data_IF_972652095032
#
_entry.id   IF_972652095032
#
_cell.length_a   1.000
_cell.length_b   1.000
_cell.length_c   1.000
_cell.angle_alpha   90.00
_cell.angle_beta   90.00
_cell.angle_gamma   90.00
#
_symmetry.space_group_name_H-M   'P 1'
#
loop_
_entity.id
_entity.type
_entity.pdbx_description
1 polymer ?
#
# COMPACT_ATOMS: atom_id res chain seq x y z
N UNK A 1 22.02 56.18 -77.27
CA UNK A 1 21.82 56.76 -75.98
C UNK A 1 21.32 58.27 -75.86
N UNK A 2 20.23 58.23 -75.24
CA UNK A 2 20.05 58.78 -73.72
C UNK A 2 18.98 58.10 -73.17
N UNK A 3 19.32 57.84 -71.53
CA UNK A 3 18.39 57.47 -70.16
C UNK A 3 17.09 56.64 -70.12
N UNK A 4 17.31 55.49 -69.90
CA UNK A 4 16.18 54.55 -69.46
C UNK A 4 16.03 55.43 -68.48
N UNK A 5 14.96 55.60 -68.09
CA UNK A 5 13.78 56.24 -67.72
C UNK A 5 13.92 55.28 -66.11
N UNK A 6 14.47 55.62 -64.69
CA UNK A 6 14.64 54.50 -63.43
C UNK A 6 12.85 54.69 -63.25
N UNK A 7 12.25 53.15 -63.39
CA UNK A 7 10.91 53.65 -63.11
C UNK A 7 11.20 53.64 -60.96
N UNK A 8 10.72 54.60 -60.92
CA UNK A 8 10.17 54.91 -59.04
C UNK A 8 9.61 53.54 -58.70
N UNK A 9 9.86 52.80 -57.63
CA UNK A 9 9.45 51.81 -56.57
C UNK A 9 8.96 52.34 -55.58
N UNK A 10 7.74 52.01 -55.34
CA UNK A 10 7.19 52.17 -53.90
C UNK A 10 8.10 51.15 -52.96
N UNK A 11 8.85 52.06 -51.74
CA UNK A 11 9.11 51.33 -50.74
C UNK A 11 9.05 50.26 -49.98
N UNK A 12 7.84 50.30 -49.81
CA UNK A 12 6.79 49.39 -48.96
C UNK A 12 6.75 48.13 -49.96
N UNK A 13 6.06 48.13 -51.28
CA UNK A 13 5.70 46.99 -51.91
C UNK A 13 6.12 46.96 -53.16
N UNK A 14 7.10 47.53 -53.57
CA UNK A 14 7.60 47.56 -55.06
C UNK A 14 7.17 48.08 -56.34
N UNK A 15 5.93 48.29 -56.15
CA UNK A 15 5.55 48.21 -57.33
C UNK A 15 5.50 49.79 -57.74
N UNK A 16 5.54 50.08 -59.45
CA UNK A 16 6.09 50.82 -59.89
C UNK A 16 5.18 52.29 -59.81
N UNK A 17 5.64 53.51 -59.39
CA UNK A 17 5.04 54.66 -58.93
C UNK A 17 4.90 55.43 -60.36
N UNK A 18 3.69 55.71 -60.90
CA UNK A 18 3.04 56.88 -61.78
C UNK A 18 3.80 58.04 -61.67
N UNK A 19 4.21 58.74 -63.08
CA UNK A 19 4.71 60.37 -62.48
C UNK A 19 3.91 61.46 -62.01
N UNK A 20 2.72 60.81 -62.37
CA UNK A 20 1.88 61.87 -61.58
C UNK A 20 1.39 62.16 -59.70
N UNK A 21 2.03 60.95 -58.98
CA UNK A 21 2.06 61.31 -57.98
C UNK A 21 3.04 61.56 -56.91
N UNK A 22 3.64 62.45 -56.49
CA UNK A 22 4.68 62.69 -56.24
C UNK A 22 5.09 62.24 -54.66
N UNK A 23 5.86 61.14 -54.57
CA UNK A 23 6.13 60.78 -52.96
C UNK A 23 6.06 62.08 -52.06
N UNK A 24 6.05 61.45 -50.55
CA UNK A 24 5.86 62.07 -49.44
C UNK A 24 7.15 62.60 -49.04
N UNK A 25 7.70 63.47 -48.39
CA UNK A 25 8.43 63.94 -47.75
C UNK A 25 9.35 62.77 -47.20
N UNK A 26 10.17 62.18 -47.87
CA UNK A 26 10.56 61.13 -47.07
C UNK A 26 10.78 59.83 -48.41
N UNK A 27 10.72 58.38 -48.19
CA UNK A 27 11.24 56.95 -48.44
C UNK A 27 10.16 57.46 -50.24
N UNK A 28 10.07 57.01 -51.50
CA UNK A 28 9.44 57.03 -52.17
C UNK A 28 7.88 56.01 -51.94
N UNK A 29 6.59 56.39 -51.74
CA UNK A 29 5.52 55.26 -51.12
C UNK A 29 4.37 55.61 -52.30
N UNK A 30 3.48 54.81 -52.56
CA UNK A 30 2.45 54.59 -53.35
C UNK A 30 1.71 55.42 -52.44
N UNK A 31 0.33 56.10 -52.97
CA UNK A 31 -1.14 56.39 -51.95
C UNK A 31 -1.19 55.30 -51.26
N UNK A 32 -1.70 53.92 -52.00
CA UNK A 32 -2.29 52.71 -51.02
C UNK A 32 -1.67 52.28 -49.72
N UNK A 33 -0.23 52.82 -49.92
CA UNK A 33 1.26 52.14 -49.04
C UNK A 33 0.75 53.59 -48.09
N UNK A 34 1.09 54.57 -48.13
CA UNK A 34 1.47 55.84 -47.60
C UNK A 34 -0.34 56.03 -46.51
N UNK A 35 -1.20 55.10 -46.44
CA UNK A 35 -2.58 55.39 -45.34
C UNK A 35 -2.19 54.06 -44.37
N UNK A 36 -1.12 52.92 -44.08
CA UNK A 36 -0.82 52.01 -43.81
C UNK A 36 -0.37 52.75 -42.76
N UNK A 37 -0.08 52.69 -41.21
CA UNK A 37 0.89 52.70 -40.16
C UNK A 37 2.42 52.41 -40.17
N UNK A 38 3.49 52.74 -39.56
CA UNK A 38 4.52 52.52 -40.17
C UNK A 38 4.98 51.39 -39.23
N UNK A 39 6.19 50.29 -39.99
CA UNK A 39 6.94 49.19 -38.97
C UNK A 39 7.75 50.32 -37.78
N UNK A 40 7.13 49.82 -36.88
CA UNK A 40 8.04 50.55 -35.20
C UNK A 40 9.79 50.14 -35.72
N UNK A 41 10.16 49.17 -36.59
CA UNK A 41 11.59 49.02 -37.00
C UNK A 41 11.59 49.53 -38.11
N UNK A 42 11.35 50.11 -38.94
CA UNK A 42 12.24 50.13 -40.29
C UNK A 42 11.64 51.44 -40.41
N UNK A 43 10.50 51.76 -39.65
CA UNK A 43 9.77 52.91 -40.17
C UNK A 43 8.78 52.89 -41.85
N UNK A 44 8.84 52.11 -42.61
CA UNK A 44 8.01 52.03 -43.67
C UNK A 44 6.66 51.54 -43.39
N UNK A 45 5.74 51.48 -44.03
CA UNK A 45 4.19 51.42 -44.06
C UNK A 45 3.85 49.73 -43.84
N UNK A 46 3.67 49.10 -42.98
CA UNK A 46 3.11 47.85 -42.54
C UNK A 46 1.62 47.66 -42.85
N UNK A 47 1.42 46.85 -44.28
CA UNK A 47 0.17 46.65 -44.81
C UNK A 47 -0.59 45.10 -44.15
N UNK A 48 0.35 44.35 -43.46
CA UNK A 48 -0.70 44.10 -43.01
C UNK A 48 0.16 43.26 -41.13
N UNK A 49 0.67 44.30 -39.80
CA UNK A 49 1.58 44.10 -39.13
C UNK A 49 1.70 42.71 -38.43
N UNK A 50 2.47 42.37 -38.03
CA UNK A 50 3.17 41.19 -37.49
C UNK A 50 3.01 42.06 -35.59
N UNK A 51 2.02 42.39 -34.97
CA UNK A 51 2.12 42.41 -33.22
C UNK A 51 3.07 41.48 -32.55
N UNK A 52 3.76 42.05 -32.09
CA UNK A 52 5.00 41.27 -31.09
C UNK A 52 4.41 41.05 -29.49
N UNK A 53 5.00 40.68 -28.74
CA UNK A 53 4.96 40.59 -27.31
C UNK A 53 5.24 42.05 -26.59
N UNK A 54 5.78 42.60 -27.31
CA UNK A 54 6.16 44.15 -26.93
C UNK A 54 5.51 45.32 -27.30
N UNK A 55 4.33 44.97 -27.66
CA UNK A 55 3.23 45.71 -28.60
C UNK A 55 3.63 46.96 -29.71
N UNK A 56 4.79 46.57 -30.08
CA UNK A 56 5.39 46.81 -31.61
C UNK A 56 4.88 46.00 -32.73
N UNK A 57 4.16 46.82 -33.81
CA UNK A 57 3.81 46.65 -35.41
C UNK A 57 4.91 46.39 -36.07
N UNK A 58 5.08 44.98 -36.98
CA UNK A 58 6.19 45.03 -37.49
C UNK A 58 5.69 44.69 -38.94
N UNK A 59 6.66 45.36 -40.15
CA UNK A 59 5.81 44.62 -41.33
C UNK A 59 6.74 43.32 -41.52
N UNK A 60 6.40 42.53 -42.71
CA UNK A 60 6.62 41.07 -43.15
C UNK A 60 7.97 41.03 -43.14
N UNK A 61 8.68 41.70 -43.60
CA UNK A 61 10.46 41.58 -43.72
C UNK A 61 11.11 42.09 -42.60
N UNK A 62 10.51 42.85 -41.81
CA UNK A 62 10.97 43.06 -40.26
C UNK A 62 10.66 41.69 -39.36
N UNK A 63 9.15 40.97 -39.16
CA UNK A 63 9.36 39.76 -38.68
C UNK A 63 9.45 38.27 -39.36
N UNK A 64 10.64 38.44 -40.48
CA UNK A 64 11.09 37.42 -40.85
C UNK A 64 11.83 36.28 -40.25
N UNK A 65 12.40 36.73 -38.87
CA UNK A 65 13.05 36.21 -37.79
C UNK A 65 12.55 35.68 -36.68
N UNK A 66 10.61 36.08 -36.83
CA UNK A 66 9.97 36.09 -35.41
C UNK A 66 8.81 34.95 -35.95
N UNK A 67 8.65 34.01 -34.75
CA UNK A 67 7.96 32.98 -35.12
C UNK A 67 6.33 34.02 -34.21
N UNK A 68 5.26 33.03 -34.77
CA UNK A 68 3.94 33.88 -33.60
C UNK A 68 3.76 32.81 -32.59
N UNK A 69 3.83 32.88 -31.37
CA UNK A 69 3.11 32.20 -30.27
C UNK A 69 2.28 31.32 -29.98
N UNK A 70 2.02 30.29 -30.37
CA UNK A 70 0.77 29.35 -30.04
C UNK A 70 0.14 29.60 -29.07
N UNK A 71 -0.21 30.35 -28.05
CA UNK A 71 -1.26 30.74 -27.04
C UNK A 71 -1.69 32.25 -27.23
N UNK A 72 -0.94 33.05 -27.05
CA UNK A 72 -1.04 34.72 -27.63
C UNK A 72 -1.24 35.37 -29.13
N UNK A 73 -1.16 34.55 -29.67
CA UNK A 73 -1.01 34.54 -31.63
C UNK A 73 0.04 36.16 -31.48
N UNK A 74 0.58 36.33 -30.57
CA UNK A 74 1.50 37.59 -30.89
C UNK A 74 3.14 36.72 -31.75
N UNK A 75 3.90 37.82 -32.21
CA UNK A 75 5.43 37.18 -32.26
C UNK A 75 5.99 37.56 -31.59
N UNK A 76 7.15 36.73 -31.46
CA UNK A 76 8.55 36.64 -30.57
C UNK A 76 9.76 36.00 -31.46
N UNK A 77 10.49 37.32 -30.82
CA UNK A 77 11.62 36.48 -31.46
C UNK A 77 12.96 35.60 -29.86
N UNK A 78 12.14 35.50 -29.21
CA UNK A 78 12.96 34.69 -28.04
C UNK A 78 11.70 33.52 -27.58
N UNK A 79 11.55 32.42 -28.85
CA UNK A 79 11.04 30.97 -28.47
C UNK A 79 11.53 29.79 -27.47
N UNK A 80 10.24 29.20 -26.87
CA UNK A 80 10.60 28.28 -26.22
C UNK A 80 9.61 26.86 -27.31
N UNK A 81 10.20 25.90 -27.13
CA UNK A 81 9.74 24.59 -27.94
C UNK A 81 9.14 23.85 -27.16
N UNK A 82 7.50 23.53 -27.64
CA UNK A 82 6.60 23.09 -26.84
C UNK A 82 6.45 21.67 -27.20
N UNK A 83 5.96 20.59 -26.85
CA UNK A 83 5.78 19.33 -26.42
C UNK A 83 5.66 18.78 -28.73
N UNK A 84 4.46 19.42 -28.31
CA UNK A 84 3.72 19.71 -29.72
C UNK A 84 3.87 20.00 -30.82
N UNK A 85 5.41 21.06 -30.54
CA UNK A 85 6.38 21.05 -31.82
C UNK A 85 5.98 22.43 -32.35
N UNK A 86 5.09 23.71 -31.62
CA UNK A 86 5.15 24.74 -31.66
C UNK A 86 5.83 25.38 -30.86
N UNK A 87 5.81 26.94 -31.11
CA UNK A 87 6.32 28.12 -30.55
C UNK A 87 6.00 29.18 -29.29
N UNK A 88 6.45 29.44 -28.35
CA UNK A 88 5.92 29.83 -27.28
C UNK A 88 6.67 30.91 -26.66
N UNK A 89 6.19 32.47 -26.52
CA UNK A 89 7.18 33.38 -26.17
C UNK A 89 7.19 33.13 -24.62
N UNK A 90 8.39 34.41 -24.31
CA UNK A 90 8.47 33.56 -22.29
C UNK A 90 6.99 34.01 -21.87
N UNK A 91 6.24 34.93 -22.04
CA UNK A 91 5.39 35.33 -21.54
C UNK A 91 4.36 34.49 -21.07
N UNK A 92 4.26 33.39 -22.19
CA UNK A 92 3.34 32.40 -22.31
C UNK A 92 4.10 31.30 -21.67
N UNK A 93 4.97 30.83 -21.78
CA UNK A 93 5.58 29.65 -21.16
C UNK A 93 6.37 29.62 -19.88
N UNK A 94 5.74 30.99 -19.03
CA UNK A 94 5.60 31.02 -17.48
C UNK A 94 4.36 29.89 -17.23
N UNK A 95 2.82 30.03 -18.13
CA UNK A 95 1.86 29.33 -17.58
C UNK A 95 1.67 27.93 -18.29
N UNK A 96 2.90 27.43 -18.34
CA UNK A 96 3.60 26.01 -19.13
C UNK A 96 4.43 25.26 -17.88
N UNK A 97 3.98 23.69 -17.47
CA UNK A 97 4.92 23.06 -17.41
C UNK A 97 5.33 22.04 -18.28
N UNK A 98 7.27 22.24 -17.57
CA UNK A 98 8.29 21.29 -18.21
C UNK A 98 7.44 19.83 -17.80
N UNK A 99 7.60 18.84 -19.61
CA UNK A 99 7.87 18.24 -19.29
C UNK A 99 8.87 17.43 -19.01
N UNK A 100 9.15 16.03 -18.22
CA UNK A 100 10.71 15.50 -17.54
C UNK A 100 11.32 14.41 -18.32
N UNK A 101 10.21 14.17 -19.41
CA UNK A 101 10.97 13.36 -20.52
C UNK A 101 12.17 14.36 -21.52
N UNK A 102 11.30 15.02 -22.09
CA UNK A 102 11.56 15.94 -23.43
C UNK A 102 12.30 17.04 -22.94
N UNK A 103 11.84 17.42 -21.89
CA UNK A 103 12.37 18.99 -21.49
C UNK A 103 11.60 20.38 -22.06
N UNK A 104 10.33 19.91 -23.05
CA UNK A 104 9.61 20.88 -23.51
C UNK A 104 8.45 21.44 -22.67
N UNK A 105 7.75 22.64 -22.91
CA UNK A 105 6.84 23.42 -22.30
C UNK A 105 5.49 22.63 -22.91
N UNK A 106 4.56 21.99 -21.84
CA UNK A 106 3.46 21.54 -22.17
C UNK A 106 2.68 22.04 -21.06
N UNK A 107 1.05 22.62 -21.43
CA UNK A 107 -0.11 22.31 -20.59
C UNK A 107 -0.83 21.13 -20.28
N UNK A 108 -0.82 20.36 -21.53
CA UNK A 108 -1.52 18.90 -21.43
C UNK A 108 -0.23 17.94 -21.30
N UNK A 109 -0.48 17.48 -19.85
CA UNK A 109 0.25 16.73 -19.06
C UNK A 109 -0.54 15.54 -18.35
N UNK A 110 0.32 14.14 -18.34
CA UNK A 110 -0.18 13.39 -17.59
C UNK A 110 0.95 13.32 -16.07
N UNK A 111 0.12 12.81 -14.91
CA UNK A 111 1.06 12.66 -13.72
C UNK A 111 1.40 11.53 -13.78
N UNK A 112 2.98 11.09 -13.46
CA UNK A 112 3.98 9.46 -12.78
C UNK A 112 3.34 9.54 -11.38
N UNK A 113 4.00 8.57 -10.97
CA UNK A 113 3.57 8.18 -9.30
C UNK A 113 4.60 8.55 -8.36
N UNK A 114 5.66 9.18 -9.10
CA UNK A 114 7.01 9.97 -8.61
C UNK A 114 6.29 11.78 -8.85
N UNK A 115 5.62 12.04 -9.05
CA UNK A 115 4.82 13.36 -9.00
C UNK A 115 5.12 14.13 -10.05
N UNK A 116 6.34 13.90 -11.34
CA UNK A 116 6.52 14.02 -12.52
C UNK A 116 5.69 14.05 -12.67
N UNK A 117 5.43 15.06 -14.37
CA UNK A 117 4.74 15.05 -15.42
C UNK A 117 4.89 15.05 -16.68
N UNK A 118 4.37 14.02 -17.56
CA UNK A 118 5.32 14.07 -19.03
C UNK A 118 3.92 14.64 -20.08
N UNK A 119 4.33 15.15 -20.84
CA UNK A 119 3.18 15.37 -22.36
C UNK A 119 2.87 14.26 -22.59
N UNK A 120 1.70 14.19 -23.61
CA UNK A 120 0.88 13.19 -24.15
C UNK A 120 2.17 12.04 -24.95
N UNK A 121 2.90 12.60 -26.10
CA UNK A 121 3.46 11.97 -26.47
C UNK A 121 4.58 11.20 -25.85
N UNK A 122 5.12 12.09 -24.69
CA UNK A 122 5.77 10.84 -23.87
C UNK A 122 5.74 10.01 -23.00
N UNK A 123 4.25 9.88 -22.85
CA UNK A 123 3.00 9.55 -22.05
C UNK A 123 3.69 7.76 -22.79
N UNK A 124 3.36 7.43 -23.91
CA UNK A 124 3.60 6.40 -24.50
C UNK A 124 4.53 5.38 -23.80
N UNK A 125 6.00 5.98 -23.18
CA UNK A 125 6.90 4.96 -22.51
C UNK A 125 6.41 4.16 -20.89
N UNK A 126 5.14 5.08 -20.75
CA UNK A 126 4.53 4.27 -19.38
C UNK A 126 3.59 3.76 -19.49
N UNK A 127 3.50 2.67 -18.49
CA UNK A 127 1.81 1.60 -18.23
C UNK A 127 0.95 2.13 -17.36
N UNK A 128 -0.54 2.68 -17.47
CA UNK A 128 -1.20 2.68 -16.47
C UNK A 128 -1.57 1.76 -15.41
N UNK A 129 -1.35 2.38 -14.13
CA UNK A 129 -1.58 1.49 -12.91
C UNK A 129 -2.83 0.87 -13.53
N UNK A 130 -3.24 -0.26 -12.85
CA UNK A 130 -4.74 -0.55 -12.97
C UNK A 130 -5.63 -0.82 -11.84
N UNK A 131 -5.12 0.23 -10.69
CA UNK A 131 -6.16 0.41 -9.83
C UNK A 131 -6.63 2.05 -9.95
N UNK A 132 -5.27 2.39 -9.99
CA UNK A 132 -5.68 4.02 -9.97
C UNK A 132 -5.42 4.88 -11.11
N UNK A 133 -5.22 4.44 -12.29
CA UNK A 133 -5.07 4.59 -13.52
C UNK A 133 -3.32 5.53 -14.15
N UNK A 134 -3.14 6.24 -12.91
CA UNK A 134 -2.03 6.69 -12.64
C UNK A 134 -0.86 5.79 -13.54
N UNK A 135 0.21 6.91 -14.41
CA UNK A 135 0.91 6.90 -15.08
C UNK A 135 2.40 5.89 -14.19
N UNK A 136 2.81 4.31 -14.36
CA UNK A 136 4.08 4.16 -14.27
C UNK A 136 5.11 3.87 -14.71
N UNK A 137 6.30 3.80 -14.36
CA UNK A 137 7.46 3.06 -15.45
C UNK A 137 7.03 1.60 -16.12
N UNK A 138 6.94 1.62 -17.20
CA UNK A 138 6.85 0.12 -18.08
C UNK A 138 7.59 -1.20 -17.60
N UNK A 139 8.82 -0.77 -16.55
CA UNK A 139 9.95 -1.71 -15.44
C UNK A 139 8.89 -2.25 -14.52
N UNK A 140 8.05 -1.62 -13.96
CA UNK A 140 7.36 -2.06 -12.96
C UNK A 140 5.55 -2.87 -13.31
N UNK A 141 5.57 -3.68 -12.57
CA UNK A 141 4.13 -4.54 -12.34
C UNK A 141 2.89 -3.94 -12.41
N UNK A 142 2.39 -3.26 -13.20
CA UNK A 142 1.38 -2.70 -13.56
C UNK A 142 0.34 -1.88 -12.38
N UNK A 143 0.95 -1.33 -11.02
CA UNK A 143 0.49 -1.13 -10.31
C UNK A 143 1.37 0.57 -9.82
N UNK A 144 1.16 1.14 -9.26
CA UNK A 144 2.00 2.37 -8.64
C UNK A 144 2.56 2.53 -6.99
N UNK A 145 3.41 2.43 -7.00
CA UNK A 145 3.72 2.65 -5.27
C UNK A 145 2.95 2.76 -4.29
N UNK A 146 1.69 3.64 -4.60
CA UNK A 146 0.65 4.16 -3.74
C UNK A 146 -0.38 2.77 -3.98
N UNK A 147 -0.68 2.53 -4.83
CA UNK A 147 -1.46 1.13 -5.07
C UNK A 147 -0.75 -0.09 -4.46
N UNK A 148 0.46 -0.16 -5.00
CA UNK A 148 1.03 -1.45 -4.28
C UNK A 148 1.21 -1.54 -2.38
N UNK A 149 1.23 -0.64 -2.31
CA UNK A 149 0.77 -0.58 -0.53
C UNK A 149 -0.41 -0.34 -0.30
N UNK A 150 -1.19 0.14 -1.08
CA UNK A 150 -2.57 0.42 -0.10
C UNK A 150 -3.53 -0.59 -1.15
N UNK A 151 -3.49 -1.71 -1.96
CA UNK A 151 -4.46 -2.35 -2.45
C UNK A 151 -5.61 -2.42 -1.30
N UNK A 152 -6.52 -1.39 -1.64
CA UNK A 152 -7.91 -2.02 -1.09
C UNK A 152 -9.01 -2.99 -1.69
N UNK A 153 -8.99 -3.54 -1.26
CA UNK A 153 -10.63 -4.31 -1.55
C UNK A 153 -11.46 -4.46 -0.78
N UNK A 154 -12.87 -4.05 -1.57
CA UNK A 154 -14.29 -3.91 -0.89
C UNK A 154 -14.36 -5.08 0.16
N UNK A 155 -13.91 -6.30 0.22
CA UNK A 155 -14.30 -7.60 1.35
C UNK A 155 -13.13 -7.09 2.83
N UNK A 156 -12.36 -6.47 2.60
CA UNK A 156 -11.17 -6.35 3.13
C UNK A 156 -11.55 -5.09 3.70
N UNK A 157 -11.53 -5.33 5.42
CA UNK A 157 -12.22 -4.19 6.20
C UNK A 157 -11.17 -3.51 7.06
N UNK A 158 -10.86 -2.09 7.29
CA UNK A 158 -10.26 -1.86 8.56
C UNK A 158 -9.69 -2.30 9.45
N UNK A 159 -8.58 -2.22 9.95
CA UNK A 159 -8.16 -2.75 10.99
C UNK A 159 -8.51 -2.49 12.26
N UNK A 160 -9.61 -1.96 12.21
CA UNK A 160 -10.51 -1.51 13.79
C UNK A 160 -11.70 -2.18 13.92
N UNK A 161 -12.05 -2.70 12.75
CA UNK A 161 -13.18 -3.37 12.15
C UNK A 161 -13.21 -4.84 13.31
N UNK A 162 -14.69 -4.76 14.14
CA UNK A 162 -14.95 -5.64 14.88
C UNK A 162 -16.46 -5.99 14.96
N UNK A 163 -17.03 -7.01 14.47
CA UNK A 163 -18.20 -7.53 14.51
C UNK A 163 -18.69 -7.99 15.65
N UNK A 164 -20.10 -7.77 16.05
CA UNK A 164 -20.72 -8.64 17.23
C UNK A 164 -20.19 -10.33 16.52
N UNK A 165 -19.52 -10.87 18.13
CA UNK A 165 -18.84 -12.31 17.61
C UNK A 165 -20.29 -13.45 17.63
N UNK A 166 -20.31 -14.06 16.38
CA UNK A 166 -21.43 -15.29 16.56
C UNK A 166 -20.30 -16.33 17.15
N UNK A 167 -20.85 -16.73 17.96
CA UNK A 167 -20.39 -18.67 18.68
C UNK A 167 -20.31 -19.53 18.00
N UNK A 168 -19.32 -20.68 17.83
CA UNK A 168 -19.77 -21.83 16.96
C UNK A 168 -19.25 -22.47 17.70
N UNK A 169 -19.89 -23.90 18.47
CA UNK A 169 -19.77 -24.54 18.78
C UNK A 169 -20.37 -24.82 20.49
N UNK A 170 -19.66 -25.37 21.37
CA UNK A 170 -20.15 -25.34 22.53
C UNK A 170 -19.45 -24.90 23.75
N UNK A 171 -19.50 -24.50 24.65
CA UNK A 171 -18.69 -24.52 26.09
C UNK A 171 -18.24 -23.21 26.46
N UNK A 172 -17.64 -23.02 27.29
CA UNK A 172 -17.06 -22.13 27.67
C UNK A 172 -15.44 -21.49 27.11
N UNK A 173 -14.95 -22.49 26.53
CA UNK A 173 -13.73 -22.32 25.94
C UNK A 173 -14.12 -22.14 24.45
N UNK A 174 -14.12 -20.72 24.02
CA UNK A 174 -13.90 -20.49 22.44
C UNK A 174 -12.18 -19.89 22.26
N UNK A 175 -11.99 -20.11 20.85
CA UNK A 175 -11.06 -19.70 20.65
C UNK A 175 -11.26 -18.56 19.13
N UNK A 176 -10.84 -17.46 19.47
CA UNK A 176 -10.95 -16.48 18.15
C UNK A 176 -9.18 -16.79 17.17
N UNK A 177 -9.17 -16.86 16.26
CA UNK A 177 -8.06 -17.35 15.24
C UNK A 177 -7.64 -15.66 14.41
N UNK A 178 -6.87 -15.22 14.54
CA UNK A 178 -6.18 -13.98 13.48
C UNK A 178 -4.95 -14.67 12.69
N UNK A 179 -5.01 -14.79 11.23
CA UNK A 179 -4.09 -15.47 10.77
C UNK A 179 -3.96 -14.56 9.64
N UNK A 180 -2.79 -13.92 9.76
CA UNK A 180 -1.80 -12.69 8.95
C UNK A 180 -1.40 -13.97 7.64
N UNK A 181 -1.79 -13.28 6.51
CA UNK A 181 -1.33 -14.09 5.18
C UNK A 181 -0.51 -12.93 4.18
N UNK A 182 0.14 -13.03 3.30
CA UNK A 182 0.94 -12.31 2.41
C UNK A 182 0.18 -13.26 0.80
N UNK A 183 0.21 -12.16 -0.52
CA UNK A 183 0.17 -12.30 -1.55
C UNK A 183 0.71 -11.49 -2.58
N UNK A 184 1.08 -12.42 -3.08
CA UNK A 184 1.76 -11.19 -4.54
C UNK A 184 0.58 -10.46 -5.05
N UNK A 185 1.27 -9.32 -5.62
CA UNK A 185 -0.22 -8.25 -5.56
C UNK A 185 -0.74 -8.51 -7.08
N UNK A 186 -0.53 -8.89 -7.34
CA UNK A 186 -1.22 -9.81 -8.92
C UNK A 186 -2.26 -10.72 -8.41
N UNK A 187 -2.03 -11.41 -7.70
CA UNK A 187 -2.75 -12.44 -6.81
C UNK A 187 -4.16 -12.28 -5.87
N UNK A 188 -3.73 -10.96 -5.31
CA UNK A 188 -4.36 -10.39 -3.80
C UNK A 188 -6.09 -10.53 -3.93
N UNK A 189 -6.56 -9.59 -4.70
CA UNK A 189 -7.63 -9.89 -5.34
C UNK A 189 -8.55 -10.76 -4.96
N UNK A 190 -7.70 -12.02 -6.06
CA UNK A 190 -8.12 -13.56 -5.94
C UNK A 190 -8.51 -14.24 -4.87
N UNK A 191 -7.02 -14.38 -4.14
CA UNK A 191 -7.51 -14.89 -2.65
C UNK A 191 -7.70 -14.35 -1.92
N UNK A 192 -7.99 -12.55 -1.71
CA UNK A 192 -9.50 -12.34 -0.92
C UNK A 192 -10.81 -12.69 -0.95
N UNK A 193 -11.00 -13.14 -2.54
CA UNK A 193 -12.34 -13.31 -2.53
C UNK A 193 -12.25 -14.23 -2.32
N UNK A 194 -11.46 -15.53 -2.67
CA UNK A 194 -11.44 -17.14 -2.27
C UNK A 194 -11.66 -17.47 -1.10
N UNK A 195 -10.91 -16.16 -0.13
CA UNK A 195 -10.62 -16.69 1.52
C UNK A 195 -12.46 -16.22 1.97
N UNK A 196 -12.76 -14.94 1.01
CA UNK A 196 -14.11 -14.37 2.02
C UNK A 196 -15.19 -15.11 1.49
N UNK A 197 -15.51 -15.87 0.33
CA UNK A 197 -16.15 -16.25 -0.20
C UNK A 197 -16.43 -17.91 0.58
N UNK A 198 -15.30 -18.43 0.77
CA UNK A 198 -14.83 -19.42 1.46
C UNK A 198 -15.91 -19.41 3.14
N UNK A 199 -15.28 -18.40 3.74
CA UNK A 199 -15.32 -18.53 5.22
C UNK A 199 -16.97 -17.56 5.68
N UNK A 200 -17.75 -17.33 4.41
CA UNK A 200 -18.59 -16.40 4.55
C UNK A 200 -19.58 -16.34 5.87
N UNK A 201 -19.80 -15.81 7.01
CA UNK A 201 -20.37 -15.76 8.11
C UNK A 201 -19.66 -16.54 8.96
N UNK A 202 -18.26 -16.84 9.12
CA UNK A 202 -17.53 -17.20 10.00
C UNK A 202 -15.98 -16.89 10.27
N UNK A 203 -15.93 -16.10 9.64
CA UNK A 203 -14.55 -15.30 9.22
C UNK A 203 -15.06 -13.83 8.92
N UNK A 204 -13.78 -12.91 9.02
CA UNK A 204 -13.91 -11.71 8.29
C UNK A 204 -12.28 -11.60 7.72
N UNK A 205 -12.42 -10.67 6.95
CA UNK A 205 -11.15 -10.03 6.31
C UNK A 205 -10.84 -8.48 7.14
N UNK A 206 -9.54 -8.37 7.39
CA UNK A 206 -9.19 -7.06 7.82
C UNK A 206 -8.25 -6.57 7.53
N UNK A 207 -7.49 -5.06 7.16
CA UNK A 207 -5.74 -5.10 7.16
C UNK A 207 -5.34 -5.51 8.61
N UNK A 208 -4.22 -5.58 8.29
CA UNK A 208 -3.00 -5.35 9.28
C UNK A 208 -1.86 -5.14 9.14
N UNK A 209 -1.53 -3.74 9.98
CA UNK A 209 -0.08 -3.17 9.62
C UNK A 209 0.95 -4.05 10.25
N UNK A 210 0.57 -5.11 10.53
CA UNK A 210 1.53 -5.59 11.27
C UNK A 210 2.14 -6.45 9.53
N UNK A 211 1.36 -6.91 8.91
CA UNK A 211 1.50 -7.70 7.54
C UNK A 211 2.53 -6.49 6.81
N UNK A 212 2.74 -4.96 6.91
CA UNK A 212 4.07 -4.19 6.77
C UNK A 212 4.20 -4.25 5.19
N UNK A 213 5.11 -3.80 4.00
CA UNK A 213 4.69 -3.05 2.95
C UNK A 213 4.70 -4.01 1.67
N UNK A 214 3.94 -5.30 2.58
CA UNK A 214 4.00 -6.04 1.29
C UNK A 214 2.14 -6.45 1.21
N UNK A 215 1.41 -7.04 -0.18
CA UNK A 215 0.03 -7.24 -0.25
C UNK A 215 -0.69 -8.24 0.67
N UNK A 216 -1.43 -8.08 1.33
CA UNK A 216 -1.66 -9.69 2.23
C UNK A 216 -3.12 -9.00 3.22
N UNK A 217 -3.90 -9.77 3.68
CA UNK A 217 -4.86 -9.79 4.44
C UNK A 217 -4.51 -10.49 6.07
N UNK A 218 -5.27 -10.21 6.98
CA UNK A 218 -5.91 -11.13 8.19
C UNK A 218 -7.11 -11.35 8.31
N UNK A 219 -7.20 -13.00 8.15
CA UNK A 219 -8.39 -13.31 8.46
C UNK A 219 -8.51 -14.02 9.85
N UNK A 220 -9.61 -12.96 10.38
CA UNK A 220 -10.19 -13.60 11.76
C UNK A 220 -11.55 -13.86 11.72
N UNK A 221 -11.41 -14.80 12.78
CA UNK A 221 -12.40 -15.88 12.69
C UNK A 221 -13.48 -15.77 14.17
N UNK A 222 -14.90 -15.63 13.83
CA UNK A 222 -15.93 -15.56 14.93
C UNK A 222 -15.30 -16.31 15.61
N UNK A 223 -15.85 -16.73 16.97
CA UNK A 223 -15.24 -17.36 17.87
C UNK A 223 -15.69 -19.25 17.86
N UNK A 224 -15.01 -19.68 18.00
CA UNK A 224 -15.24 -21.35 18.10
C UNK A 224 -14.94 -22.59 19.04
N UNK A 225 -15.46 -23.16 19.93
CA UNK A 225 -14.57 -23.83 20.26
C UNK A 225 -14.26 -24.96 19.65
N UNK A 226 -12.80 -25.39 20.64
CA UNK A 226 -11.74 -26.44 19.96
C UNK A 226 -11.96 -27.60 18.61
N UNK A 227 -13.50 -28.39 19.13
CA UNK A 227 -13.86 -29.45 18.58
C UNK A 227 -14.64 -28.55 17.26
N UNK A 228 -15.44 -27.85 17.37
CA UNK A 228 -16.05 -26.72 16.09
C UNK A 228 -14.98 -26.71 14.99
N UNK A 229 -14.26 -25.93 15.47
CA UNK A 229 -12.71 -25.35 14.85
C UNK A 229 -11.99 -26.49 13.76
N UNK A 230 -11.45 -27.38 14.59
CA UNK A 230 -10.81 -28.90 14.00
C UNK A 230 -11.65 -29.44 13.05
N UNK A 231 -13.61 -29.57 13.23
CA UNK A 231 -14.53 -30.45 12.24
C UNK A 231 -15.08 -29.89 11.41
N UNK A 232 -14.85 -28.32 11.29
CA UNK A 232 -16.08 -27.67 10.51
C UNK A 232 -15.27 -26.22 9.74
N UNK A 233 -14.03 -26.21 10.54
CA UNK A 233 -13.62 -24.50 9.75
C UNK A 233 -13.37 -25.53 7.66
N UNK A 234 -12.88 -24.17 7.39
CA UNK A 234 -13.09 -25.07 5.44
C UNK A 234 -11.22 -24.82 5.15
N UNK A 235 -10.32 -26.14 6.31
CA UNK A 235 -9.01 -26.40 6.39
C UNK A 235 -8.53 -26.38 4.87
N UNK A 236 -9.00 -26.67 3.88
CA UNK A 236 -8.90 -26.87 2.61
C UNK A 236 -8.60 -25.10 1.93
N UNK A 237 -9.46 -24.85 2.66
CA UNK A 237 -9.33 -23.45 2.09
C UNK A 237 -7.06 -22.19 2.39
N UNK A 238 -6.54 -23.27 3.29
CA UNK A 238 -5.08 -22.68 3.53
C UNK A 238 -4.00 -23.58 2.28
N UNK A 239 -4.73 -24.61 1.63
CA UNK A 239 -3.37 -24.63 0.57
C UNK A 239 -4.27 -24.46 -0.63
N UNK A 240 -5.67 -23.75 -0.54
CA UNK A 240 -6.00 -23.79 -1.98
C UNK A 240 -5.38 -22.30 -2.01
N UNK A 241 -5.05 -21.73 -0.99
CA UNK A 241 -4.65 -19.63 -1.18
C UNK A 241 -3.59 -20.31 -1.50
N UNK A 242 -2.67 -20.99 -0.72
CA UNK A 242 -1.11 -21.48 -1.09
C UNK A 242 -1.10 -21.50 -2.55
N UNK A 243 -1.55 -22.33 -3.41
CA UNK A 243 -2.30 -22.80 -5.01
C UNK A 243 -2.44 -21.70 -5.98
N UNK A 244 -3.35 -20.16 -5.49
CA UNK A 244 -3.26 -19.48 -5.82
C UNK A 244 -2.04 -18.14 -5.97
N UNK A 245 -0.95 -18.44 -5.13
CA UNK A 245 0.66 -18.22 -5.07
C UNK A 245 0.42 -17.15 -3.84
N UNK A 246 -0.85 -17.03 -2.50
CA UNK A 246 -0.45 -16.55 -1.27
C UNK A 246 0.94 -17.42 -1.09
N UNK A 247 1.23 -16.77 0.28
CA UNK A 247 2.56 -17.19 1.11
C UNK A 247 3.08 -16.45 2.99
N UNK A 248 3.76 -17.34 3.09
CA UNK A 248 4.15 -16.30 4.21
C UNK A 248 5.61 -16.71 4.58
N UNK A 249 6.00 -15.55 5.06
CA UNK A 249 7.60 -15.32 5.81
C UNK A 249 7.64 -15.51 7.64
N UNK A 250 8.76 -14.45 8.08
CA UNK A 250 8.87 -14.34 9.38
C UNK A 250 7.75 -12.94 10.28
N UNK A 251 8.00 -12.34 9.32
CA UNK A 251 6.95 -10.88 9.81
C UNK A 251 5.73 -11.46 9.82
N UNK A 252 5.21 -12.39 8.96
CA UNK A 252 3.34 -12.93 9.46
C UNK A 252 3.20 -13.41 10.62
N UNK A 253 2.78 -13.45 11.47
CA UNK A 253 1.30 -14.28 12.58
C UNK A 253 0.42 -15.00 12.72
N UNK A 254 0.21 -16.34 13.59
CA UNK A 254 -0.97 -16.05 13.99
C UNK A 254 -1.47 -15.62 15.43
N UNK A 255 -2.25 -15.00 15.70
CA UNK A 255 -3.03 -14.87 17.41
C UNK A 255 -4.33 -15.62 17.03
N UNK A 256 -3.94 -16.19 18.67
CA UNK A 256 -5.25 -17.56 19.09
C UNK A 256 -5.71 -16.42 20.61
N UNK A 257 -6.98 -15.41 20.24
CA UNK A 257 -7.56 -15.48 21.31
C UNK A 257 -8.34 -16.43 22.10
N UNK A 258 -8.29 -16.76 23.70
CA UNK A 258 -8.84 -17.47 24.02
C UNK A 258 -9.68 -17.21 25.35
N UNK A 259 -10.96 -17.62 24.84
CA UNK A 259 -12.13 -16.51 25.95
C UNK A 259 -11.63 -17.16 27.43
N UNK A 260 -11.66 -15.87 28.77
CA UNK A 260 -11.71 -16.06 29.85
C UNK A 260 -12.62 -16.86 30.60
N UNK A 261 -13.81 -17.12 30.09
CA UNK A 261 -14.90 -17.81 30.73
C UNK A 261 -14.25 -19.12 30.26
N UNK A 262 -13.55 -19.64 29.87
CA UNK A 262 -12.88 -20.49 30.00
C UNK A 262 -12.25 -20.99 31.25
N UNK A 263 -11.38 -20.46 32.05
CA UNK A 263 -10.56 -20.41 33.27
C UNK A 263 -11.95 -20.65 34.50
N UNK A 264 -11.70 -21.67 34.96
CA UNK A 264 -11.94 -22.01 36.75
C UNK A 264 -11.81 -20.88 37.48
N UNK A 265 -10.87 -20.41 37.57
CA UNK A 265 -10.60 -19.37 38.56
C UNK A 265 -9.14 -18.16 37.58
N UNK A 266 -9.15 -16.98 39.11
CA UNK A 266 -7.46 -16.39 38.86
C UNK A 266 -6.27 -17.55 39.13
N UNK A 267 -6.98 -18.32 40.11
CA UNK A 267 -5.33 -19.38 40.44
C UNK A 267 -5.47 -20.28 39.33
N UNK A 268 -6.56 -20.74 38.37
CA UNK A 268 -6.02 -21.26 37.13
C UNK A 268 -5.18 -20.36 35.97
N UNK A 269 -5.96 -19.21 35.61
CA UNK A 269 -4.95 -18.01 34.61
C UNK A 269 -3.78 -18.35 35.37
N UNK A 270 -3.39 -18.00 36.37
CA UNK A 270 -1.68 -18.10 36.93
C UNK A 270 -1.40 -19.42 36.85
N UNK A 271 -1.64 -20.69 36.87
CA UNK A 271 -1.10 -21.84 36.31
C UNK A 271 -0.75 -21.79 34.86
N UNK A 272 -1.43 -21.15 34.41
CA UNK A 272 -1.47 -21.43 32.53
C UNK A 272 -0.62 -20.47 32.35
N UNK A 273 -0.52 -19.67 32.94
CA UNK A 273 0.26 -18.30 32.47
C UNK A 273 1.88 -18.99 32.56
N UNK A 274 1.70 -19.30 33.88
CA UNK A 274 3.28 -19.86 34.43
C UNK A 274 3.48 -20.86 33.58
N UNK A 275 2.57 -21.47 33.20
CA UNK A 275 3.02 -23.32 32.53
C UNK A 275 3.52 -22.28 30.95
N UNK A 276 2.81 -21.82 30.63
CA UNK A 276 3.11 -21.31 29.13
C UNK A 276 4.70 -20.90 29.33
N UNK A 277 4.72 -19.30 30.08
CA UNK A 277 6.02 -18.65 30.29
C UNK A 277 7.10 -19.62 30.92
N UNK A 278 7.23 -20.89 31.22
CA UNK A 278 8.30 -21.28 32.04
C UNK A 278 8.40 -22.41 30.62
N UNK A 279 7.95 -22.72 29.78
CA UNK A 279 8.08 -23.34 28.44
C UNK A 279 8.35 -22.64 27.19
N UNK A 280 8.84 -21.26 27.25
CA UNK A 280 9.43 -20.28 26.26
C UNK A 280 9.78 -21.52 25.02
N UNK A 281 11.05 -22.15 25.44
CA UNK A 281 11.78 -22.84 24.45
C UNK A 281 11.31 -23.87 23.55
N UNK A 282 9.89 -24.49 24.91
CA UNK A 282 8.94 -25.48 23.53
C UNK A 282 8.06 -25.20 23.33
N UNK A 283 7.92 -23.86 23.91
CA UNK A 283 6.30 -23.20 23.19
C UNK A 283 6.79 -22.06 21.52
N UNK A 284 8.28 -21.70 21.91
CA UNK A 284 8.94 -21.19 20.75
C UNK A 284 8.95 -21.75 19.58
N UNK A 285 9.81 -23.26 19.81
CA UNK A 285 9.74 -24.90 18.98
C UNK A 285 8.38 -25.17 18.48
N UNK A 286 7.25 -24.92 19.38
CA UNK A 286 6.16 -25.41 18.49
C UNK A 286 5.37 -24.06 17.36
N UNK A 287 5.77 -22.71 17.64
CA UNK A 287 5.39 -21.59 17.46
C UNK A 287 6.42 -21.04 16.21
N UNK A 288 7.32 -21.90 15.88
CA UNK A 288 7.98 -21.83 14.51
C UNK A 288 8.56 -20.23 14.51
N UNK A 289 8.60 -19.22 15.42
CA UNK A 289 8.97 -17.97 15.76
C UNK A 289 9.70 -17.51 16.71
N UNK A 290 10.65 -16.67 16.92
CA UNK A 290 10.76 -15.79 18.21
C UNK A 290 10.44 -14.54 17.74
N UNK A 291 9.91 -13.35 18.75
CA UNK A 291 9.71 -12.07 18.88
C UNK A 291 9.88 -11.02 20.09
N UNK A 292 11.31 -10.80 20.57
CA UNK A 292 11.28 -9.92 21.88
C UNK A 292 10.57 -8.49 21.40
N UNK A 293 9.74 -7.70 20.51
CA UNK A 293 9.23 -6.48 19.98
C UNK A 293 7.89 -6.75 19.96
N UNK A 294 7.32 -8.19 19.52
CA UNK A 294 6.01 -8.59 19.17
C UNK A 294 5.01 -9.29 19.90
N UNK A 295 5.84 -10.41 20.32
CA UNK A 295 5.70 -11.50 21.39
C UNK A 295 6.50 -12.26 22.20
N UNK A 296 6.85 -10.85 23.47
CA UNK A 296 8.38 -11.54 24.03
C UNK A 296 8.07 -12.02 25.12
N UNK A 297 8.89 -13.26 25.98
CA UNK A 297 8.64 -14.09 27.18
C UNK A 297 9.74 -13.48 28.25
N UNK A 298 10.07 -11.93 28.45
CA UNK A 298 10.63 -11.02 29.44
C UNK A 298 10.41 -11.70 30.71
N UNK A 299 11.59 -11.69 31.33
CA UNK A 299 12.23 -12.21 32.85
C UNK A 299 11.01 -11.43 33.52
N UNK A 300 10.14 -9.48 33.21
CA UNK A 300 9.46 -9.32 34.08
C UNK A 300 8.69 -9.74 33.72
N UNK A 301 7.52 -10.08 32.48
CA UNK A 301 6.52 -10.90 32.38
C UNK A 301 5.87 -12.06 33.35
N UNK A 302 7.50 -12.77 33.37
CA UNK A 302 7.36 -14.23 34.18
C UNK A 302 7.25 -13.68 35.26
N UNK A 303 7.65 -12.54 36.12
CA UNK A 303 7.55 -12.06 37.49
C UNK A 303 6.06 -11.50 37.97
N UNK A 304 5.94 -10.92 36.90
CA UNK A 304 4.74 -10.12 37.28
C UNK A 304 3.25 -11.17 36.60
N UNK A 305 3.69 -12.18 36.46
CA UNK A 305 2.19 -13.30 36.26
C UNK A 305 2.00 -13.91 38.25
N UNK A 306 2.39 -13.48 38.94
CA UNK A 306 1.63 -13.47 40.23
C UNK A 306 0.70 -12.36 40.65
N UNK A 307 1.45 -10.64 40.17
CA UNK A 307 0.22 -9.81 40.68
C UNK A 307 -0.73 -9.83 39.73
N UNK A 308 -0.26 -10.04 38.94
CA UNK A 308 -1.90 -10.08 37.42
C UNK A 308 -3.13 -11.46 38.73
N UNK A 309 -1.91 -12.10 38.78
CA UNK A 309 -2.90 -13.66 39.16
C UNK A 309 -3.70 -12.73 40.70
N UNK A 310 -3.40 -12.26 41.60
CA UNK A 310 -3.59 -11.42 42.23
C UNK A 310 -4.89 -10.20 42.29
N UNK A 311 -4.79 -9.83 41.08
CA UNK A 311 -5.65 -8.11 40.67
C UNK A 311 -4.07 -7.22 40.31
N UNK A 312 -3.37 -7.01 40.81
CA UNK A 312 -2.47 -6.07 40.46
C UNK A 312 -2.13 -5.67 38.86
N UNK A 313 -3.02 -5.39 38.04
CA UNK A 313 -3.27 -5.57 36.99
C UNK A 313 -1.61 -4.68 36.42
N UNK A 314 -1.81 -3.02 36.63
CA UNK A 314 -1.04 -2.26 36.38
C UNK A 314 0.49 -2.61 36.91
N UNK A 315 0.79 -3.72 38.08
CA UNK A 315 2.17 -4.13 38.71
C UNK A 315 2.25 -5.51 37.73
N UNK A 316 1.76 -6.24 37.16
CA UNK A 316 1.77 -7.16 36.66
C UNK A 316 1.52 -7.46 35.17
N UNK A 317 1.27 -8.18 34.45
CA UNK A 317 1.55 -8.42 33.15
C UNK A 317 0.90 -7.73 32.03
N UNK A 318 -0.42 -6.89 32.48
CA UNK A 318 -1.10 -5.70 31.78
C UNK A 318 -0.63 -4.58 32.21
N UNK A 319 0.85 -4.31 33.00
CA UNK A 319 1.45 -2.75 32.93
C UNK A 319 2.76 -2.93 32.30
N UNK A 320 3.06 -4.11 31.17
CA UNK A 320 4.21 -4.31 30.32
C UNK A 320 3.68 -4.32 29.13
N UNK A 321 2.25 -3.67 28.72
CA UNK A 321 1.53 -3.83 27.26
C UNK A 321 1.50 -4.95 26.88
N UNK A 322 1.06 -4.60 25.59
CA UNK A 322 -0.04 -5.62 24.62
C UNK A 322 1.53 -7.02 23.83
N UNK A 323 2.49 -6.63 23.71
CA UNK A 323 3.75 -7.59 22.93
C UNK A 323 4.44 -8.63 24.06
N UNK A 324 3.45 -8.79 24.71
CA UNK A 324 3.76 -10.19 25.43
C UNK A 324 3.28 -11.20 24.56
N UNK A 325 4.37 -12.22 24.99
CA UNK A 325 3.53 -13.89 24.21
C UNK A 325 2.55 -14.11 24.82
N UNK A 326 1.62 -13.84 25.63
CA UNK A 326 0.35 -13.79 25.94
C UNK A 326 -0.26 -12.35 26.51
N UNK A 327 -0.87 -11.56 25.68
CA UNK A 327 -1.55 -10.14 26.16
C UNK A 327 -2.79 -10.52 26.63
N UNK A 328 -2.83 -9.58 27.72
CA UNK A 328 -3.44 -10.07 28.88
C UNK A 328 -4.64 -8.49 29.15
N UNK A 329 -4.40 -7.98 27.52
CA UNK A 329 -5.52 -6.32 27.83
C UNK A 329 -6.76 -6.88 27.28
N UNK A 330 -7.30 -7.62 26.34
CA UNK A 330 -8.71 -7.74 25.49
C UNK A 330 -9.09 -8.29 26.96
N UNK A 331 -10.59 -7.38 27.06
CA UNK A 331 -11.15 -7.37 28.24
C UNK A 331 -12.17 -8.86 28.41
N UNK A 332 -12.44 -9.57 27.49
CA UNK A 332 -13.54 -10.96 27.41
C UNK A 332 -12.27 -12.26 26.33
N UNK A 333 -10.92 -12.16 26.52
CA UNK A 333 -10.34 -13.01 26.21
C UNK A 333 -8.36 -12.98 26.51
N UNK A 334 -7.87 -13.75 26.41
CA UNK A 334 -6.47 -13.91 26.73
C UNK A 334 -5.88 -13.86 25.20
N UNK A 335 -5.01 -13.13 24.91
CA UNK A 335 -4.78 -13.36 22.94
C UNK A 335 -2.84 -13.98 23.20
N UNK A 336 -3.02 -15.20 22.84
CA UNK A 336 -1.65 -16.08 22.25
C UNK A 336 -1.05 -15.29 21.27
N UNK A 337 0.38 -14.65 21.41
CA UNK A 337 0.63 -14.37 19.96
C UNK A 337 1.87 -15.10 19.34
N UNK A 338 2.00 -15.76 20.39
CA UNK A 338 3.75 -16.48 19.24
C UNK A 338 3.70 -16.95 18.05
N UNK A 339 2.82 -17.51 17.60
CA UNK A 339 2.99 -18.44 16.30
C UNK A 339 3.06 -17.81 15.22
N UNK A 340 4.37 -18.68 14.30
CA UNK A 340 4.69 -18.10 12.56
C UNK A 340 3.25 -18.36 12.24
N UNK A 341 2.95 -17.29 10.92
CA UNK A 341 1.81 -17.79 10.13
C UNK A 341 2.01 -19.06 9.29
N UNK A 342 1.04 -19.88 8.38
CA UNK A 342 0.87 -21.24 8.11
C UNK A 342 -0.41 -20.98 7.27
N UNK A 343 0.14 -21.41 5.94
CA UNK A 343 -0.74 -22.14 5.31
C UNK A 343 -1.17 -23.64 5.23
N UNK A 344 -0.09 -24.34 5.69
CA UNK A 344 -0.24 -25.62 6.11
C UNK A 344 -1.62 -26.03 7.29
N UNK A 345 -2.80 -26.68 7.04
CA UNK A 345 -3.66 -27.05 8.24
C UNK A 345 -3.01 -27.49 9.30
N UNK A 346 -1.98 -28.15 9.59
CA UNK A 346 -1.65 -29.19 10.38
C UNK A 346 -0.60 -27.73 11.31
N UNK A 347 -0.12 -26.92 11.05
CA UNK A 347 0.05 -26.03 11.91
C UNK A 347 -0.21 -25.15 12.49
N UNK A 348 -1.74 -24.62 11.57
CA UNK A 348 -2.59 -23.59 12.17
C UNK A 348 -3.57 -24.50 13.17
N UNK A 349 -3.83 -25.39 13.24
CA UNK A 349 -4.74 -26.50 14.12
C UNK A 349 -4.04 -27.07 15.03
N UNK A 350 -2.35 -27.22 15.38
CA UNK A 350 -1.30 -27.33 16.12
C UNK A 350 -1.84 -26.10 17.05
N UNK A 351 -1.54 -25.03 16.33
CA UNK A 351 -2.20 -23.40 17.55
C UNK A 351 -2.84 -23.12 18.04
N UNK A 352 -3.97 -23.61 17.63
CA UNK A 352 -5.20 -23.71 18.53
C UNK A 352 -5.20 -24.78 19.45
N UNK A 353 -4.66 -26.19 19.31
CA UNK A 353 -4.70 -27.23 20.04
C UNK A 353 -3.97 -27.51 21.13
N UNK A 354 -2.66 -26.24 20.88
CA UNK A 354 -1.97 -25.29 22.30
C UNK A 354 -2.99 -24.88 23.04
N UNK A 355 -3.48 -24.02 22.55
CA UNK A 355 -3.87 -22.73 23.12
C UNK A 355 -5.10 -23.87 23.86
N UNK A 356 -5.54 -24.72 23.25
CA UNK A 356 -6.72 -25.27 24.15
C UNK A 356 -6.57 -26.53 24.83
N UNK A 357 -5.13 -27.35 24.78
CA UNK A 357 -4.65 -27.80 25.17
C UNK A 357 -4.01 -27.82 26.69
N UNK A 358 -3.77 -26.61 26.64
CA UNK A 358 -3.07 -26.15 27.97
C UNK A 358 -4.20 -25.38 29.03
N UNK A 359 -5.11 -24.73 28.72
CA UNK A 359 -5.94 -24.11 29.24
C UNK A 359 -6.79 -25.60 29.98
N UNK A 360 -6.74 -26.55 28.96
CA UNK A 360 -7.35 -28.35 30.35
C UNK A 360 -6.36 -28.88 30.55
N UNK A 361 -4.98 -28.93 30.60
CA UNK A 361 -4.45 -29.65 31.45
C UNK A 361 -3.83 -28.86 32.07
N UNK A 362 -3.72 -27.38 32.57
CA UNK A 362 -3.56 -26.89 33.69
C UNK A 362 -5.01 -26.26 34.97
N UNK A 363 -5.81 -26.62 34.10
CA UNK A 363 -7.38 -26.70 34.82
C UNK A 363 -7.25 -27.68 35.89
N UNK A 364 -6.77 -28.85 35.90
CA UNK A 364 -6.56 -29.66 36.62
C UNK A 364 -5.41 -30.44 37.50
N UNK A 365 -4.36 -29.03 37.35
CA UNK A 365 -2.96 -29.32 37.86
C UNK A 365 -3.49 -28.57 39.27
N UNK A 366 -2.89 -29.67 40.15
CA UNK A 366 -2.98 -29.28 41.71
C UNK A 366 -0.94 -28.94 42.08
N UNK A 367 -1.10 -28.37 43.49
CA UNK A 367 -0.25 -27.85 43.87
C UNK A 367 0.72 -29.31 44.38
N UNK A 368 0.22 -30.90 44.48
CA UNK A 368 0.84 -31.92 44.20
C UNK A 368 1.38 -32.54 43.16
N UNK A 369 0.41 -31.74 42.08
CA UNK A 369 0.69 -32.26 40.57
C UNK A 369 1.73 -31.61 40.64
N UNK A 370 2.43 -30.16 40.46
CA UNK A 370 3.26 -29.22 39.84
C UNK A 370 4.42 -29.62 41.04
N UNK A 371 4.26 -30.13 42.61
CA UNK A 371 5.70 -30.34 42.96
C UNK A 371 5.95 -31.86 42.96
N UNK A 372 5.18 -32.83 43.02
CA UNK A 372 5.79 -34.29 43.02
C UNK A 372 6.02 -34.67 41.22
N UNK A 373 5.05 -34.48 40.61
CA UNK A 373 4.97 -34.53 39.07
C UNK A 373 5.38 -34.12 38.42
N UNK A 374 6.42 -33.07 38.48
CA UNK A 374 6.62 -31.80 37.48
C UNK A 374 6.05 -31.43 37.08
N UNK A 375 4.77 -31.29 37.13
CA UNK A 375 3.39 -30.56 36.21
C UNK A 375 3.41 -29.30 35.80
N UNK A 376 4.53 -29.06 35.97
CA UNK A 376 4.67 -27.41 34.50
C UNK A 376 6.17 -27.74 33.78
N UNK A 377 6.18 -29.03 33.71
CA UNK A 377 7.77 -29.68 32.55
C UNK A 377 6.60 -29.24 31.60
N UNK A 378 7.26 -29.60 30.24
CA UNK A 378 6.91 -29.52 28.82
C UNK A 378 6.30 -31.15 28.75
N UNK A 379 7.53 -32.41 29.52
CA UNK A 379 7.60 -33.51 29.40
C UNK A 379 6.23 -33.86 30.06
N UNK A 380 5.71 -33.49 31.16
CA UNK A 380 4.35 -33.81 31.91
C UNK A 380 3.12 -33.37 31.12
N UNK A 381 3.17 -32.46 29.91
CA UNK A 381 2.63 -31.70 29.44
C UNK A 381 2.17 -32.73 28.41
N UNK A 382 3.11 -33.02 27.39
CA UNK A 382 3.21 -33.95 26.68
C UNK A 382 3.17 -35.15 26.38
N UNK A 383 3.14 -35.98 27.83
CA UNK A 383 2.77 -37.30 28.24
C UNK A 383 1.08 -37.53 28.25
N UNK A 384 0.46 -36.05 29.12
CA UNK A 384 -0.72 -35.94 29.30
C UNK A 384 -1.64 -36.02 28.12
N UNK A 385 -0.39 -35.53 27.01
CA UNK A 385 -1.30 -34.97 25.67
C UNK A 385 -2.11 -36.56 24.96
N UNK A 386 -0.69 -37.06 24.92
CA UNK A 386 -0.37 -38.76 24.55
C UNK A 386 -2.19 -39.65 24.32
N UNK A 387 -2.93 -39.13 25.66
CA UNK A 387 -4.22 -39.49 26.30
C UNK A 387 -4.96 -38.89 25.86
N UNK A 388 -5.23 -38.02 24.89
CA UNK A 388 -6.66 -37.01 24.43
C UNK A 388 -6.12 -37.03 22.92
N UNK A 389 -6.87 -37.97 22.34
CA UNK A 389 -6.94 -38.13 21.10
C UNK A 389 -7.52 -36.78 20.34
N UNK A 390 -8.03 -36.04 20.93
CA UNK A 390 -8.92 -34.59 20.59
C UNK A 390 -8.07 -33.62 20.46
N UNK A 391 -6.72 -33.68 20.33
CA UNK A 391 -5.55 -32.77 20.08
C UNK A 391 -4.84 -33.77 19.39
N UNK A 392 -4.87 -34.07 18.45
CA UNK A 392 -3.73 -34.79 17.69
C UNK A 392 -3.09 -34.46 16.66
N UNK A 393 -3.75 -33.29 15.98
CA UNK A 393 -3.04 -32.47 15.49
C UNK A 393 -1.55 -31.86 16.12
N UNK A 394 -1.73 -30.91 17.16
CA UNK A 394 -0.74 -30.43 18.29
C UNK A 394 0.07 -31.96 18.60
N UNK A 395 0.15 -33.39 18.56
CA UNK A 395 0.76 -34.13 18.79
C UNK A 395 1.73 -34.79 17.87
N UNK A 396 1.36 -34.81 16.31
CA UNK A 396 1.55 -34.63 15.01
C UNK A 396 2.84 -33.48 15.10
N UNK A 397 2.52 -32.38 15.25
CA UNK A 397 3.39 -30.81 14.93
C UNK A 397 4.31 -31.00 15.93
N UNK A 398 4.25 -31.78 17.20
CA UNK A 398 5.31 -32.02 18.08
C UNK A 398 6.31 -33.24 17.49
N UNK A 399 5.67 -33.85 16.90
CA UNK A 399 6.31 -35.06 16.44
C UNK A 399 7.40 -34.88 15.29
N UNK A 400 6.73 -33.99 14.35
CA UNK A 400 7.32 -33.42 13.31
C UNK A 400 8.55 -32.45 13.70
N UNK A 401 8.54 -31.53 14.41
CA UNK A 401 9.12 -30.97 14.67
C UNK A 401 9.93 -31.68 15.65
N UNK A 402 10.14 -32.73 15.96
CA UNK A 402 11.06 -33.33 17.31
C UNK A 402 12.25 -33.98 15.95
N UNK A 403 11.71 -34.45 15.07
CA UNK A 403 12.29 -35.12 13.81
C UNK A 403 12.89 -34.48 13.09
N UNK A 404 12.96 -33.23 13.02
CA UNK A 404 13.96 -32.06 12.59
C UNK A 404 14.39 -31.48 13.21
N UNK A 405 14.80 -31.82 14.40
CA UNK A 405 16.17 -31.76 14.79
C UNK A 405 17.29 -31.80 15.37
#
# INVERSE_FOLDING_TARGET
MPVASATLRCAACSSALLLDDPPAAGDPLCPACAEWPPCDQCELPATNPHRTVDDADLCADCARDWTQCRECRLYTNLEHDTAEGNALCDGCARDCDTCADCLRYTRDYLRLDNDLIVCDDCSDGYSACRDCYILVSSSSDSYCLDCTYNHTHWRVHDYSYKPTPVFHGRGPLFLGLELEIRTPAEEYDRCVDLAADTVDGLAYLKDDGSIGSGCGFELVTHPMSYQWAIERFPWELLPELASQGAYVDDEVGIHVHVSRAAFASRAHVYRWLKFVYRNQSAATRLARRSSDEWASFTSDARAGIGDYAKGHHSRGLAGLGRFQAINTLPDDTFEVRIFASSLLPQQVQAALAFVAASVDYTRTLTVSGIARHRGWEWTAFVTWLRSRPKFLPLLAELEDLACAS
#
